data_IF_829164073615
#
_entry.id   IF_829164073615
#
_cell.length_a   1.000
_cell.length_b   1.000
_cell.length_c   1.000
_cell.angle_alpha   90.00
_cell.angle_beta   90.00
_cell.angle_gamma   90.00
#
_symmetry.space_group_name_H-M   'P 1'
#
loop_
_entity.id
_entity.type
_entity.pdbx_description
1 polymer ?
#
# COMPACT_ATOMS: atom_id res chain seq x y z
N UNK A 1 18.65 -8.68 -12.71
CA UNK A 1 17.57 -8.79 -11.83
C UNK A 1 17.52 -8.83 -10.11
N UNK A 2 18.43 -8.04 -9.66
CA UNK A 2 18.70 -8.24 -8.50
C UNK A 2 18.50 -6.99 -7.58
N UNK A 3 18.84 -5.86 -8.31
CA UNK A 3 18.92 -4.31 -7.78
C UNK A 3 17.04 -3.77 -7.07
N UNK A 4 16.16 -4.33 -7.76
CA UNK A 4 14.69 -3.58 -7.32
C UNK A 4 14.04 -4.80 -6.20
N UNK A 5 15.02 -6.03 -6.18
CA UNK A 5 14.16 -7.26 -5.34
C UNK A 5 13.18 -6.89 -4.17
N UNK A 6 14.47 -5.84 -3.53
CA UNK A 6 13.95 -5.68 -2.29
C UNK A 6 12.54 -5.19 -1.87
N UNK A 7 12.49 -3.65 -2.83
CA UNK A 7 11.81 -2.84 -2.91
C UNK A 7 10.12 -3.42 -3.09
N UNK A 8 10.17 -4.76 -4.19
CA UNK A 8 9.25 -4.77 -5.08
C UNK A 8 8.42 -6.33 -3.62
N UNK A 9 9.69 -6.92 -3.25
CA UNK A 9 8.93 -7.67 -2.37
C UNK A 9 8.38 -7.00 -1.18
N UNK A 10 8.82 -6.32 -0.47
CA UNK A 10 8.19 -5.29 0.11
C UNK A 10 6.94 -4.33 -0.30
N UNK A 11 6.42 -4.17 -1.01
CA UNK A 11 5.45 -4.07 -2.49
C UNK A 11 4.27 -4.89 -2.33
N UNK A 12 5.20 -6.10 -2.19
CA UNK A 12 4.51 -7.05 -2.73
C UNK A 12 3.39 -7.12 -0.94
N UNK A 13 4.22 -7.42 0.21
CA UNK A 13 3.59 -7.51 1.35
C UNK A 13 2.65 -6.55 1.24
N UNK A 14 3.18 -5.75 1.40
CA UNK A 14 2.02 -4.44 1.33
C UNK A 14 0.84 -4.65 0.58
N UNK A 15 1.20 -4.77 -0.32
CA UNK A 15 -0.43 -4.12 -1.43
C UNK A 15 -1.00 -5.64 -1.03
N UNK A 16 -0.60 -6.65 -1.40
CA UNK A 16 -0.85 -8.08 -1.66
C UNK A 16 -1.23 -8.64 -0.23
N UNK A 17 -0.47 -8.41 1.00
CA UNK A 17 -0.82 -9.01 1.94
C UNK A 17 -1.86 -8.55 3.34
N UNK A 18 -1.20 -7.00 3.25
CA UNK A 18 -1.82 -5.87 3.87
C UNK A 18 -3.11 -5.50 3.46
N UNK A 19 -2.97 -4.56 2.37
CA UNK A 19 -4.10 -4.04 1.97
C UNK A 19 -5.08 -5.35 1.06
N UNK A 20 -4.45 -6.09 0.40
CA UNK A 20 -5.30 -7.16 -0.33
C UNK A 20 -6.32 -8.37 0.58
N UNK A 21 -4.83 -8.59 1.70
CA UNK A 21 -5.39 -9.62 2.27
C UNK A 21 -6.34 -9.07 3.36
N UNK A 22 -6.14 -7.90 3.94
CA UNK A 22 -7.17 -7.17 4.97
C UNK A 22 -8.56 -7.22 4.35
N UNK A 23 -8.90 -6.82 3.09
CA UNK A 23 -10.13 -6.83 2.29
C UNK A 23 -10.28 -8.74 1.96
N UNK A 24 -9.95 -9.07 2.44
CA UNK A 24 -10.17 -10.64 1.84
C UNK A 24 -10.44 -11.69 2.74
N UNK A 25 -10.02 -11.34 4.30
CA UNK A 25 -10.02 -11.50 5.69
C UNK A 25 -11.60 -10.74 6.16
N UNK A 26 -12.07 -9.85 5.55
CA UNK A 26 -13.36 -9.69 5.57
C UNK A 26 -14.51 -9.69 5.13
N UNK A 27 -14.03 -10.55 3.76
CA UNK A 27 -15.21 -11.26 2.93
C UNK A 27 -15.74 -12.11 3.66
N UNK A 28 -15.68 -12.73 4.53
CA UNK A 28 -16.62 -13.65 5.34
C UNK A 28 -17.66 -12.99 6.38
N UNK A 29 -17.03 -12.18 7.48
CA UNK A 29 -17.91 -11.29 7.62
C UNK A 29 -19.35 -10.53 6.67
N UNK A 30 -19.17 -10.51 5.45
CA UNK A 30 -19.85 -10.08 4.95
C UNK A 30 -20.73 -11.15 4.53
N UNK A 31 -20.47 -12.57 4.08
CA UNK A 31 -21.59 -13.93 4.34
C UNK A 31 -21.89 -13.93 5.07
N UNK A 32 -21.39 -13.66 6.35
CA UNK A 32 -22.63 -14.37 8.00
C UNK A 32 -22.97 -13.72 8.32
N UNK A 33 -23.60 -12.06 7.61
CA UNK A 33 -24.41 -11.29 8.64
C UNK A 33 -23.67 -10.39 9.58
N UNK A 34 -23.69 -9.16 8.91
CA UNK A 34 -23.13 -7.52 9.73
C UNK A 34 -23.28 -7.45 11.30
N UNK A 35 -24.79 -8.00 11.43
CA UNK A 35 -25.34 -7.78 12.68
C UNK A 35 -24.85 -8.79 13.67
N UNK A 36 -23.68 -9.82 13.42
CA UNK A 36 -22.30 -10.30 14.42
C UNK A 36 -20.99 -10.04 14.22
N UNK A 37 -20.96 -9.33 13.44
CA UNK A 37 -19.47 -8.73 13.45
C UNK A 37 -19.49 -7.33 12.98
N UNK A 38 -19.12 -6.71 14.17
CA UNK A 38 -18.77 -5.47 14.03
C UNK A 38 -17.74 -4.75 13.25
N UNK A 39 -17.62 -4.19 12.41
CA UNK A 39 -16.27 -4.30 11.39
C UNK A 39 -15.94 -3.24 12.25
N UNK A 40 -16.70 -1.99 12.49
CA UNK A 40 -15.87 -1.30 13.19
C UNK A 40 -15.62 -1.26 14.13
N UNK A 41 -15.26 -2.30 15.17
CA UNK A 41 -14.54 -2.43 16.35
C UNK A 41 -13.04 -2.73 15.91
N UNK A 42 -12.94 -3.29 14.76
CA UNK A 42 -11.64 -3.94 14.35
C UNK A 42 -10.80 -2.23 13.58
N UNK A 43 -11.38 -1.77 13.03
CA UNK A 43 -10.71 -1.07 12.61
C UNK A 43 -11.58 0.64 13.10
N UNK A 44 -10.32 1.59 13.32
CA UNK A 44 -10.97 2.68 13.70
C UNK A 44 -9.51 3.79 13.10
N UNK A 45 -10.69 4.51 12.46
CA UNK A 45 -10.24 5.78 11.74
C UNK A 45 -10.44 7.22 12.63
N UNK A 46 -8.99 7.71 12.37
CA UNK A 46 -9.56 9.40 12.81
C UNK A 46 -10.46 9.61 11.87
N UNK A 47 -10.70 10.00 10.73
CA UNK A 47 -11.74 11.07 10.15
C UNK A 47 -12.74 10.10 10.58
N UNK A 48 -13.73 10.39 10.76
CA UNK A 48 -15.39 10.01 11.02
C UNK A 48 -15.69 9.45 9.35
N UNK A 49 -15.88 10.20 8.66
CA UNK A 49 -15.82 9.90 7.21
C UNK A 49 -15.33 8.45 6.53
N UNK A 50 -14.54 7.66 7.24
CA UNK A 50 -14.00 6.37 6.78
C UNK A 50 -14.07 5.31 7.88
N UNK A 51 -15.14 6.01 8.81
CA UNK A 51 -15.36 5.16 9.80
C UNK A 51 -16.68 4.59 8.99
N UNK A 52 -17.57 5.61 8.79
CA UNK A 52 -18.93 6.01 8.26
C UNK A 52 -18.81 4.95 7.02
N UNK A 53 -17.67 4.87 6.14
CA UNK A 53 -17.63 4.49 4.63
C UNK A 53 -16.90 3.27 4.33
N UNK A 54 -17.25 1.94 5.88
CA UNK A 54 -15.64 1.23 5.63
C UNK A 54 -16.15 0.63 4.34
N UNK A 55 -16.99 0.57 3.43
CA UNK A 55 -17.06 -0.45 2.14
C UNK A 55 -16.54 0.34 1.05
N UNK A 56 -16.52 1.74 0.97
CA UNK A 56 -15.45 2.44 0.36
C UNK A 56 -14.14 2.80 0.61
N UNK A 57 -13.94 2.63 1.51
CA UNK A 57 -12.90 2.78 2.54
C UNK A 57 -11.91 1.09 2.01
N UNK A 58 -12.81 -0.42 2.13
CA UNK A 58 -12.47 -1.79 1.45
C UNK A 58 -12.05 -1.44 -0.26
N UNK A 59 -12.89 -0.60 -0.73
CA UNK A 59 -12.85 -0.91 -2.28
C UNK A 59 -11.38 -0.21 -2.90
N UNK A 60 -11.42 0.98 -2.19
CA UNK A 60 -9.93 2.06 -2.39
C UNK A 60 -8.74 1.18 -1.97
N UNK A 61 -8.52 0.60 -0.59
CA UNK A 61 -7.42 -0.36 -0.39
C UNK A 61 -6.95 -1.20 -1.24
N UNK A 62 -8.33 -2.23 -1.60
CA UNK A 62 -7.56 -3.31 -2.89
C UNK A 62 -7.36 -2.02 -4.17
N UNK A 63 -7.93 -1.50 -4.55
CA UNK A 63 -7.22 -0.69 -5.92
C UNK A 63 -5.68 0.19 -5.62
N UNK A 64 -5.43 0.53 -4.36
CA UNK A 64 -3.95 0.55 -4.29
C UNK A 64 -3.24 -0.59 -3.99
N UNK A 65 -3.76 -1.69 -3.51
CA UNK A 65 -2.91 -2.95 -3.65
C UNK A 65 -2.76 -3.52 -4.39
N UNK A 66 -3.96 -3.41 -5.80
CA UNK A 66 -3.45 -3.70 -6.93
C UNK A 66 -2.35 -2.91 -7.87
N UNK A 67 -2.72 -1.76 -7.30
CA UNK A 67 -1.39 -0.83 -8.27
C UNK A 67 -0.13 -1.04 -7.87
N UNK A 68 -0.27 -1.46 -6.33
CA UNK A 68 1.15 -1.80 -5.70
C UNK A 68 1.93 -2.83 -6.21
N UNK A 69 1.10 -3.88 -6.25
CA UNK A 69 0.95 -5.23 -7.31
C UNK A 69 1.77 -5.05 -8.56
N UNK A 70 1.27 -4.31 -9.09
CA UNK A 70 1.68 -4.41 -10.27
C UNK A 70 2.16 -3.65 -11.05
N UNK A 71 2.48 -2.36 -10.04
CA UNK A 71 4.56 -1.74 -9.41
C UNK A 71 5.49 -2.88 -9.38
N UNK A 72 5.06 -3.39 -8.53
CA UNK A 72 5.92 -4.85 -7.69
C UNK A 72 6.42 -5.53 -9.08
N UNK A 73 5.43 -5.92 -9.92
CA UNK A 73 5.79 -7.21 -11.15
C UNK A 73 6.38 -5.99 -11.76
N UNK A 74 6.26 -4.94 -12.02
CA UNK A 74 7.13 -3.87 -12.91
C UNK A 74 8.41 -3.82 -12.50
N UNK A 75 8.75 -3.56 -11.33
CA UNK A 75 10.06 -3.37 -11.34
C UNK A 75 11.05 -4.97 -10.69
N UNK A 76 9.98 -6.10 -10.69
CA UNK A 76 10.77 -7.19 -10.87
C UNK A 76 10.93 -8.02 -12.41
N UNK A 77 10.04 -7.43 -13.17
CA UNK A 77 11.06 -7.39 -14.50
C UNK A 77 11.56 -6.41 -15.32
N UNK A 78 12.15 -5.08 -14.52
CA UNK A 78 12.86 -4.46 -14.50
C UNK A 78 12.10 -3.56 -15.11
N UNK A 79 11.32 -3.09 -15.25
CA UNK A 79 10.68 -2.19 -16.21
C UNK A 79 10.44 -0.76 -16.06
N UNK A 80 10.54 0.24 -16.80
CA UNK A 80 10.42 1.71 -16.05
C UNK A 80 9.67 2.04 -16.02
N UNK A 81 7.96 1.91 -16.31
CA UNK A 81 7.05 1.84 -16.19
C UNK A 81 6.64 1.14 -14.46
N UNK A 82 7.04 -0.09 -14.05
CA UNK A 82 6.80 -0.17 -13.18
C UNK A 82 7.64 0.40 -12.24
N UNK A 83 8.57 1.19 -12.34
CA UNK A 83 9.65 1.91 -11.45
C UNK A 83 8.38 3.52 -11.02
N UNK A 84 8.59 4.21 -12.15
CA UNK A 84 7.52 5.44 -12.09
C UNK A 84 5.90 5.08 -11.70
N UNK A 85 5.50 4.10 -11.54
CA UNK A 85 4.13 3.48 -11.12
C UNK A 85 4.49 3.22 -9.73
N UNK A 86 5.41 2.93 -9.18
CA UNK A 86 6.00 2.23 -7.98
C UNK A 86 6.01 3.20 -6.90
N UNK A 87 6.99 4.57 -7.96
CA UNK A 87 7.03 6.00 -7.43
C UNK A 87 5.90 6.51 -6.52
N UNK A 88 5.08 6.82 -8.15
CA UNK A 88 4.22 7.52 -7.64
C UNK A 88 2.74 6.96 -6.65
N UNK A 89 2.94 5.81 -6.60
CA UNK A 89 2.08 5.46 -5.52
C UNK A 89 2.62 5.31 -4.10
N UNK A 90 3.78 5.16 -4.22
CA UNK A 90 4.66 5.43 -2.65
C UNK A 90 4.05 6.47 -1.98
N UNK A 91 4.31 7.90 -2.91
CA UNK A 91 4.44 9.01 -2.31
C UNK A 91 2.80 9.50 -1.92
N UNK A 92 2.01 9.09 -3.18
CA UNK A 92 0.38 9.01 -3.01
C UNK A 92 0.34 7.95 -1.42
N UNK A 93 0.43 7.24 -0.87
CA UNK A 93 0.45 6.54 0.37
C UNK A 93 0.82 7.03 0.98
N UNK A 94 2.45 7.88 1.05
CA UNK A 94 2.97 8.68 2.34
C UNK A 94 2.10 10.09 2.17
N UNK A 95 1.77 10.77 1.39
CA UNK A 95 0.96 11.96 1.30
C UNK A 95 -0.57 11.42 2.33
N UNK A 96 -1.20 10.49 1.94
CA UNK A 96 -2.71 9.72 2.52
C UNK A 96 -2.69 9.58 3.84
N UNK A 97 -1.47 8.83 4.22
CA UNK A 97 -1.31 8.13 5.30
C UNK A 97 -2.07 9.06 6.64
N UNK A 98 -1.61 10.16 6.98
CA UNK A 98 -2.08 11.13 7.99
C UNK A 98 -3.51 11.15 7.80
N UNK A 99 -4.21 10.81 7.30
CA UNK A 99 -5.78 10.88 7.22
C UNK A 99 -6.65 9.69 7.20
N UNK A 100 -5.39 8.08 7.41
CA UNK A 100 -5.84 7.21 7.80
C UNK A 100 -5.31 6.58 9.07
N UNK A 101 -5.26 7.55 9.63
CA UNK A 101 -4.40 7.12 11.28
C UNK A 101 -5.49 6.38 12.52
N UNK A 102 -5.12 5.06 12.80
CA UNK A 102 -3.87 4.72 12.71
C UNK A 102 -3.36 3.79 12.10
N UNK A 103 -3.87 3.12 11.10
CA UNK A 103 -3.73 2.07 9.72
C UNK A 103 -2.44 3.22 9.20
N UNK A 104 -2.51 3.93 9.31
CA UNK A 104 -1.59 4.72 7.97
C UNK A 104 -0.24 4.69 8.52
N UNK A 105 -0.32 4.60 9.88
CA UNK A 105 1.36 4.35 10.35
C UNK A 105 2.09 3.15 9.44
N UNK A 106 1.37 2.05 9.91
CA UNK A 106 1.85 0.76 8.69
C UNK A 106 1.98 1.28 7.36
N UNK A 107 1.34 2.03 6.68
CA UNK A 107 1.18 2.62 5.11
C UNK A 107 2.56 3.12 4.81
N UNK A 108 2.97 4.51 5.92
CA UNK A 108 4.09 5.13 6.07
C UNK A 108 5.31 4.35 5.85
N UNK A 109 5.22 3.32 7.01
CA UNK A 109 6.83 2.58 6.92
C UNK A 109 6.85 1.66 6.07
N UNK A 110 5.93 1.35 5.42
CA UNK A 110 6.22 0.22 3.80
C UNK A 110 6.37 0.56 2.87
N UNK A 111 5.05 1.76 2.39
CA UNK A 111 5.79 2.97 1.28
C UNK A 111 6.89 3.94 1.38
N UNK A 112 7.33 4.50 2.55
CA UNK A 112 8.62 4.89 2.64
C UNK A 112 9.37 4.39 2.44
N UNK A 113 10.02 3.00 3.35
CA UNK A 113 10.89 1.91 2.80
C UNK A 113 11.21 1.72 1.71
N UNK A 114 9.70 1.00 0.97
CA UNK A 114 9.94 1.07 -0.67
C UNK A 114 10.15 1.90 -1.58
N UNK A 115 9.80 3.27 -1.38
CA UNK A 115 10.42 4.57 -1.77
C UNK A 115 11.84 4.77 -1.84
N UNK A 116 12.38 4.40 -0.55
CA UNK A 116 13.73 4.88 -0.26
C UNK A 116 14.68 3.91 -0.61
N UNK A 117 14.33 3.01 -0.49
CA UNK A 117 15.12 1.58 -1.70
C UNK A 117 15.07 1.91 -3.02
N UNK A 118 13.48 2.24 -3.56
CA UNK A 118 13.70 2.91 -4.86
C UNK A 118 14.29 3.44 -5.13
N UNK A 119 14.34 4.54 -4.84
CA UNK A 119 15.35 5.91 -4.80
C UNK A 119 17.06 5.79 -4.87
N UNK A 120 17.26 4.74 -3.67
CA UNK A 120 18.60 4.40 -3.74
C UNK A 120 19.10 3.37 -4.53
N UNK A 121 18.55 3.00 -5.03
CA UNK A 121 18.68 2.13 -6.20
C UNK A 121 18.60 2.26 -7.46
N UNK A 122 17.82 3.24 -7.89
CA UNK A 122 18.12 4.01 -9.06
C UNK A 122 18.63 5.17 -9.18
N UNK A 123 18.75 5.87 -8.31
CA UNK A 123 20.23 7.33 -8.31
C UNK A 123 21.24 6.39 -7.77
N UNK A 124 21.49 5.41 -6.88
CA UNK A 124 22.65 4.83 -6.20
C UNK A 124 23.92 6.28 -5.87
N UNK A 125 25.62 6.01 -6.22
CA UNK A 125 26.30 6.49 -6.49
C UNK A 125 25.75 7.82 -7.38
N UNK A 126 24.96 8.41 -7.69
CA UNK A 126 24.44 9.93 -8.49
C UNK A 126 24.69 10.84 -7.49
N UNK A 127 26.07 11.84 -7.51
CA UNK A 127 26.01 13.00 -6.97
C UNK A 127 25.33 14.37 -7.75
N UNK A 128 24.79 14.92 -6.76
CA UNK A 128 24.23 16.33 -7.34
C UNK A 128 25.21 16.67 -7.63
N UNK A 129 25.30 17.13 -9.06
CA UNK A 129 26.36 18.02 -9.56
C UNK A 129 26.13 19.64 -9.22
N UNK A 130 26.60 20.76 -8.90
CA UNK A 130 26.64 22.14 -8.43
C UNK A 130 26.84 22.31 -9.80
#
# INVERSE_FOLDING_TARGET
MKKYKIAAILMIIHGGFIELGGILGMIPALFIGTDKYDISKYFEFKLQYFQDNLYMMMIMGALYGVFRLIGAIGLLKNRMWGLVLSVINCVITITLMMFLLPAGIMDGIFAGSALILILMQYFGDKKIEE
#
